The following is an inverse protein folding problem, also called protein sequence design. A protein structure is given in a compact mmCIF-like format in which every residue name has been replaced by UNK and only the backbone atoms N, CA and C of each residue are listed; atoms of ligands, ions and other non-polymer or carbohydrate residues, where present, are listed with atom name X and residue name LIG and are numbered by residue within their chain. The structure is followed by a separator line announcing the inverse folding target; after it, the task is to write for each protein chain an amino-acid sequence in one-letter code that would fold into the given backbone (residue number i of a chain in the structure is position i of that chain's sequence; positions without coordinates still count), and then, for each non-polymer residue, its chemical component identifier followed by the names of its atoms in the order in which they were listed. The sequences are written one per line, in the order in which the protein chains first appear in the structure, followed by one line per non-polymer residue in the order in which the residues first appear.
data_IF_984644629253
#
_entry.id   IF_984644629253
#
_cell.length_a   1.000
_cell.length_b   1.000
_cell.length_c   1.000
_cell.angle_alpha   90.00
_cell.angle_beta   90.00
_cell.angle_gamma   90.00
#
_symmetry.space_group_name_H-M   'P 1'
#
loop_
_entity.id
_entity.type
_entity.pdbx_description
1 polymer ?
#
# COMPACT_ATOMS: atom_id res chain seq x y z
N UNK A 1 -22.06 -29.52 31.41
CA UNK A 1 -22.48 -28.90 31.60
C UNK A 1 -21.48 -27.97 30.98
N UNK A 2 -21.04 -27.37 30.20
CA UNK A 2 -19.53 -26.66 29.60
C UNK A 2 -19.88 -24.94 29.68
N UNK A 3 -19.41 -24.61 30.56
CA UNK A 3 -19.53 -22.87 30.63
C UNK A 3 -18.86 -22.17 29.51
N UNK A 4 -19.55 -22.08 28.94
CA UNK A 4 -19.40 -20.68 27.57
C UNK A 4 -18.66 -19.61 28.40
N UNK A 5 -17.54 -19.48 28.57
CA UNK A 5 -16.60 -18.29 28.55
C UNK A 5 -16.58 -17.36 27.55
N UNK A 6 -18.04 -16.73 27.51
CA UNK A 6 -17.65 -15.59 26.30
C UNK A 6 -16.90 -14.32 26.86
N UNK A 7 -15.42 -14.76 26.49
CA UNK A 7 -14.60 -13.34 26.61
C UNK A 7 -15.21 -12.41 26.04
N UNK A 8 -15.43 -11.19 26.60
CA UNK A 8 -16.44 -10.36 26.09
C UNK A 8 -14.94 -9.43 26.28
N UNK A 9 -13.75 -10.16 25.26
CA UNK A 9 -12.73 -8.96 24.81
C UNK A 9 -13.20 -7.65 24.34
N UNK A 10 -13.19 -6.42 25.29
CA UNK A 10 -13.96 -5.23 25.12
C UNK A 10 -13.44 -4.71 23.87
N UNK A 11 -14.11 -4.16 22.79
CA UNK A 11 -13.36 -3.74 21.75
C UNK A 11 -12.84 -2.38 21.91
N UNK A 12 -11.43 -2.12 21.15
CA UNK A 12 -10.89 -1.11 21.64
C UNK A 12 -12.11 -0.17 21.06
N UNK A 13 -12.80 0.67 21.85
CA UNK A 13 -13.53 1.68 21.85
C UNK A 13 -13.06 3.05 20.49
N UNK A 14 -13.66 3.32 19.99
CA UNK A 14 -13.85 4.30 18.77
C UNK A 14 -14.77 5.04 19.14
N UNK A 15 -14.75 6.45 18.92
CA UNK A 15 -15.56 7.60 19.06
C UNK A 15 -15.82 8.44 17.34
N UNK A 16 -16.47 8.86 17.29
CA UNK A 16 -16.64 9.81 16.14
C UNK A 16 -17.61 11.05 16.45
N UNK A 17 -16.80 12.40 15.95
CA UNK A 17 -17.63 13.32 15.82
C UNK A 17 -17.91 13.84 14.30
N UNK A 18 -19.16 14.76 14.18
CA UNK A 18 -19.61 14.67 12.47
C UNK A 18 -19.77 16.24 12.46
N UNK A 19 -19.26 17.26 13.93
CA UNK A 19 -19.51 18.30 13.63
C UNK A 19 -18.63 19.23 14.67
N UNK A 20 -17.86 18.33 15.36
CA UNK A 20 -16.64 18.42 16.38
C UNK A 20 -17.29 18.95 17.51
N UNK A 21 -18.51 19.16 17.99
CA UNK A 21 -19.02 18.80 19.14
C UNK A 21 -19.19 17.80 20.09
N UNK A 22 -19.93 17.09 19.37
CA UNK A 22 -20.59 15.81 19.84
C UNK A 22 -19.98 14.34 19.76
N UNK A 23 -19.43 13.51 20.48
CA UNK A 23 -18.43 12.27 20.50
C UNK A 23 -19.67 11.07 20.76
N UNK A 24 -19.69 10.54 19.21
CA UNK A 24 -20.80 9.16 18.96
C UNK A 24 -19.69 7.84 19.85
N UNK A 25 -19.79 7.23 20.69
CA UNK A 25 -19.04 6.11 20.64
C UNK A 25 -19.63 4.78 20.09
N UNK A 26 -18.70 4.43 19.11
CA UNK A 26 -19.02 3.54 18.14
C UNK A 26 -19.30 2.20 19.08
N UNK A 27 -20.99 1.93 19.37
CA UNK A 27 -21.36 0.66 19.66
C UNK A 27 -21.19 -0.46 19.03
N UNK A 28 -20.12 -1.23 19.33
CA UNK A 28 -19.73 -2.63 18.80
C UNK A 28 -21.22 -3.89 18.38
N UNK A 29 -21.99 -3.21 17.93
CA UNK A 29 -22.84 -3.94 17.22
C UNK A 29 -22.48 -4.23 15.39
N UNK A 30 -21.41 -5.22 15.85
CA UNK A 30 -20.75 -5.37 14.35
C UNK A 30 -21.29 -6.02 13.24
N UNK A 31 -22.45 -5.02 12.25
CA UNK A 31 -22.29 -5.67 11.06
C UNK A 31 -21.27 -5.81 10.26
N UNK A 32 -21.12 -7.15 10.56
CA UNK A 32 -19.69 -8.00 9.92
C UNK A 32 -19.72 -7.02 8.15
N UNK A 33 -18.97 -6.69 8.17
CA UNK A 33 -18.89 -5.79 6.56
C UNK A 33 -18.15 -7.22 5.72
N UNK A 34 -18.18 -6.97 4.58
CA UNK A 34 -17.65 -8.00 3.38
C UNK A 34 -15.79 -7.97 4.08
N UNK A 35 -15.15 -6.71 3.97
CA UNK A 35 -14.14 -6.68 4.71
C UNK A 35 -13.57 -6.97 6.10
N UNK A 36 -14.40 -7.33 7.00
CA UNK A 36 -14.23 -8.41 8.39
C UNK A 36 -13.69 -9.69 8.42
N UNK A 37 -13.48 -10.32 6.86
CA UNK A 37 -12.53 -11.27 6.86
C UNK A 37 -11.17 -10.78 6.68
N UNK A 38 -10.67 -9.09 6.57
CA UNK A 38 -9.64 -9.03 6.71
C UNK A 38 -8.71 -8.55 8.15
N UNK A 39 -8.19 -9.60 8.63
CA UNK A 39 -8.01 -9.39 10.23
C UNK A 39 -7.13 -7.93 10.41
N UNK A 40 -7.46 -7.21 11.13
CA UNK A 40 -7.26 -5.99 11.65
C UNK A 40 -7.67 -5.08 11.21
N UNK A 41 -9.23 -4.94 10.62
CA UNK A 41 -9.81 -3.89 10.66
C UNK A 41 -11.07 -3.93 11.73
N UNK A 42 -11.73 -2.63 12.04
CA UNK A 42 -12.86 -2.29 12.85
C UNK A 42 -13.78 -1.64 11.95
N UNK A 43 -14.98 -1.84 12.01
CA UNK A 43 -15.81 -1.42 11.39
C UNK A 43 -17.27 -0.92 12.47
N UNK A 44 -17.20 0.18 11.69
CA UNK A 44 -18.67 1.32 12.51
C UNK A 44 -19.73 1.48 11.32
N UNK A 45 -21.29 1.80 12.03
CA UNK A 45 -22.12 2.30 11.47
C UNK A 45 -22.56 3.72 12.45
N UNK A 46 -22.34 5.07 11.63
CA UNK A 46 -22.22 6.19 12.11
C UNK A 46 -23.44 6.69 11.68
N UNK A 47 -24.48 7.45 11.98
CA UNK A 47 -25.24 8.07 12.01
C UNK A 47 -25.19 9.54 11.92
N UNK A 48 -26.10 9.94 10.53
CA UNK A 48 -25.70 11.08 10.30
C UNK A 48 -26.48 11.95 10.61
N UNK A 49 -26.99 12.48 11.74
CA UNK A 49 -27.63 13.66 12.82
C UNK A 49 -27.72 15.08 12.30
N UNK A 50 -26.67 15.63 11.52
CA UNK A 50 -26.69 17.16 11.72
C UNK A 50 -27.86 17.73 10.15
N UNK A 51 -28.73 18.88 10.44
CA UNK A 51 -29.29 19.38 9.60
C UNK A 51 -28.27 20.35 9.51
N UNK A 52 -27.57 20.30 8.74
CA UNK A 52 -26.12 21.32 7.94
C UNK A 52 -25.32 20.41 7.00
N UNK A 53 -24.48 21.39 6.72
CA UNK A 53 -23.20 20.79 5.48
C UNK A 53 -21.73 20.28 6.73
N UNK A 54 -21.59 19.53 7.17
CA UNK A 54 -20.32 18.86 7.34
C UNK A 54 -19.47 18.65 6.37
N UNK A 55 -18.56 18.66 6.40
CA UNK A 55 -17.49 19.05 5.09
C UNK A 55 -16.62 17.94 5.50
N UNK A 56 -16.44 17.41 6.92
CA UNK A 56 -15.38 16.19 7.57
C UNK A 56 -16.25 15.33 9.03
N UNK A 57 -15.68 14.44 9.09
CA UNK A 57 -15.74 13.38 9.97
C UNK A 57 -14.57 13.49 10.86
N UNK A 58 -14.39 13.34 12.23
CA UNK A 58 -13.33 13.06 12.99
C UNK A 58 -13.74 11.71 13.75
N UNK A 59 -12.23 10.65 13.74
CA UNK A 59 -12.71 9.53 14.11
C UNK A 59 -11.78 9.70 15.31
N UNK A 60 -11.70 9.25 16.44
CA UNK A 60 -11.01 9.19 17.61
C UNK A 60 -10.64 7.62 18.43
N UNK A 61 -9.59 7.32 18.11
CA UNK A 61 -9.26 5.92 19.59
C UNK A 61 -7.95 5.59 20.05
N UNK A 62 -8.32 4.78 20.93
CA UNK A 62 -7.65 4.91 22.05
C UNK A 62 -6.70 4.15 21.46
N UNK A 63 -6.14 3.32 19.95
CA UNK A 63 -5.29 2.91 19.58
C UNK A 63 -5.06 3.92 18.51
N UNK A 64 -3.47 4.11 18.03
CA UNK A 64 -3.23 4.96 16.56
C UNK A 64 -4.26 3.79 15.57
N UNK A 65 -4.40 5.39 14.48
CA UNK A 65 -4.91 5.15 13.19
C UNK A 65 -4.10 5.25 11.99
N UNK A 66 -3.99 4.35 11.48
CA UNK A 66 -3.48 4.25 10.35
C UNK A 66 -4.08 4.49 9.08
N UNK A 67 -5.47 3.80 9.00
CA UNK A 67 -6.05 3.99 7.70
C UNK A 67 -7.35 3.87 8.16
N UNK A 68 -8.21 5.20 7.32
CA UNK A 68 -10.03 5.13 7.51
C UNK A 68 -10.28 5.40 5.98
N UNK A 69 -11.27 4.68 6.19
CA UNK A 69 -12.43 4.43 4.62
C UNK A 69 -13.36 4.74 5.10
N UNK A 70 -14.16 5.40 4.20
CA UNK A 70 -15.89 5.63 4.53
C UNK A 70 -16.48 5.11 3.40
N UNK A 71 -17.31 4.96 3.69
CA UNK A 71 -18.55 4.19 2.56
C UNK A 71 -20.09 4.43 2.57
N UNK A 72 -21.14 4.57 1.76
CA UNK A 72 -22.42 4.83 1.67
C UNK A 72 -23.51 3.78 2.08
N UNK A 73 -22.81 2.59 1.87
CA UNK A 73 -23.38 1.28 2.07
C UNK A 73 -22.28 -0.11 2.16
N UNK A 74 -22.64 -0.91 2.47
CA UNK A 74 -22.08 -2.44 2.92
C UNK A 74 -23.22 -2.92 1.74
N UNK A 75 -22.46 -4.42 1.27
CA UNK A 75 -21.30 -4.39 0.94
C UNK A 75 -21.11 -4.06 -1.06
N UNK A 76 -21.18 -3.12 -1.19
CA UNK A 76 -20.87 -2.14 -2.96
C UNK A 76 -19.37 -2.90 -3.23
N UNK A 77 -19.13 -2.78 -4.46
CA UNK A 77 -17.84 -3.05 -4.96
C UNK A 77 -17.37 -1.46 -5.45
N UNK A 78 -18.22 -0.72 -4.78
CA UNK A 78 -17.57 1.06 -4.98
C UNK A 78 -16.83 1.13 -4.21
N UNK A 79 -15.42 2.62 -4.71
CA UNK A 79 -14.56 3.41 -4.10
C UNK A 79 -15.31 3.66 -3.06
N UNK A 80 -14.51 3.85 -2.08
CA UNK A 80 -15.01 4.52 -0.95
C UNK A 80 -15.04 5.79 -0.83
N UNK A 81 -15.85 6.22 -0.60
CA UNK A 81 -16.07 7.89 -0.57
C UNK A 81 -15.64 8.72 -0.18
N UNK A 82 -14.44 8.27 0.66
CA UNK A 82 -13.24 9.39 1.09
C UNK A 82 -11.77 8.26 1.92
N UNK A 83 -10.77 8.59 1.99
CA UNK A 83 -9.83 7.89 2.00
C UNK A 83 -8.62 8.88 2.67
N UNK A 84 -8.26 8.33 4.53
CA UNK A 84 -7.25 9.27 4.71
C UNK A 84 -6.03 7.93 5.28
N UNK A 85 -5.03 8.02 5.19
CA UNK A 85 -3.99 7.39 5.73
C UNK A 85 -3.14 8.14 6.32
N UNK A 86 -2.46 7.85 6.97
CA UNK A 86 -1.56 8.32 7.96
C UNK A 86 -0.67 7.04 8.64
N UNK A 87 0.89 6.62 7.80
CA UNK A 87 1.82 6.11 7.95
C UNK A 87 2.27 5.93 9.43
N UNK A 88 2.21 6.65 9.87
CA UNK A 88 3.03 6.96 11.53
C UNK A 88 1.62 6.74 12.56
N UNK A 89 0.60 6.06 12.21
CA UNK A 89 -0.44 6.18 13.02
C UNK A 89 -0.71 7.66 14.07
N UNK A 90 -2.22 7.87 13.56
CA UNK A 90 -2.90 9.27 14.78
C UNK A 90 -3.66 8.86 15.87
N UNK A 91 -3.86 9.37 16.81
CA UNK A 91 -5.19 8.70 17.96
C UNK A 91 -6.45 9.84 17.63
N UNK A 92 -6.43 10.96 16.24
CA UNK A 92 -7.52 11.47 15.81
C UNK A 92 -7.12 12.00 14.12
N UNK A 93 -8.15 11.48 13.39
CA UNK A 93 -8.05 10.83 11.85
C UNK A 93 -9.32 12.31 11.86
N UNK A 94 -8.97 13.38 10.86
CA UNK A 94 -10.58 14.29 10.48
C UNK A 94 -10.11 13.30 8.72
N UNK A 95 -11.62 13.11 8.11
CA UNK A 95 -11.53 12.97 7.24
C UNK A 95 -12.82 13.71 6.30
N UNK A 96 -12.05 14.07 5.13
CA UNK A 96 -13.16 14.95 4.40
C UNK A 96 -14.08 14.57 3.57
N UNK A 97 -15.19 14.50 3.70
CA UNK A 97 -16.26 13.82 2.96
C UNK A 97 -16.77 14.65 2.02
N UNK A 98 -16.89 14.10 0.40
CA UNK A 98 -17.60 14.65 -0.47
C UNK A 98 -19.13 15.08 -0.20
N UNK A 99 -19.78 16.04 -0.63
CA UNK A 99 -20.79 16.59 -1.34
C UNK A 99 -22.29 15.16 -1.04
N UNK A 100 -21.82 13.87 -1.56
CA UNK A 100 -22.66 12.86 -2.08
C UNK A 100 -22.84 12.28 -0.52
N UNK A 101 -21.95 12.25 0.34
CA UNK A 101 -22.38 11.85 1.69
C UNK A 101 -23.14 12.29 2.48
N UNK A 102 -23.28 13.68 2.44
CA UNK A 102 -24.94 14.72 2.99
C UNK A 102 -25.54 13.98 3.11
N UNK A 103 -26.15 13.62 1.73
CA UNK A 103 -27.29 13.08 1.17
C UNK A 103 -28.04 11.61 1.87
N UNK A 104 -26.69 11.08 2.50
CA UNK A 104 -27.29 9.76 3.19
C UNK A 104 -27.25 9.77 4.67
N UNK A 105 -28.22 9.09 4.98
CA UNK A 105 -28.61 8.48 6.80
C UNK A 105 -27.72 8.09 7.53
N UNK A 106 -26.91 7.03 6.50
CA UNK A 106 -25.68 6.72 7.87
C UNK A 106 -24.43 6.54 6.91
N UNK A 107 -23.22 6.42 7.74
CA UNK A 107 -21.88 6.00 6.51
C UNK A 107 -21.06 4.90 7.69
N UNK A 108 -20.42 3.79 6.85
CA UNK A 108 -19.91 2.98 7.63
C UNK A 108 -18.39 3.39 7.40
N UNK A 109 -17.73 2.99 8.30
CA UNK A 109 -16.57 3.75 8.69
C UNK A 109 -15.39 2.47 8.57
N UNK A 110 -14.73 2.34 8.04
CA UNK A 110 -13.67 1.49 8.30
C UNK A 110 -12.45 1.71 8.87
N UNK A 111 -11.55 1.08 9.91
CA UNK A 111 -10.89 1.63 10.68
C UNK A 111 -9.27 0.47 10.86
N UNK A 112 -8.66 1.04 10.17
CA UNK A 112 -7.38 0.12 10.43
C UNK A 112 -6.11 0.64 11.81
N UNK A 113 -6.28 -0.04 12.90
CA UNK A 113 -5.06 0.37 13.80
C UNK A 113 -3.54 -0.02 12.89
N UNK A 114 -2.66 1.11 13.27
CA UNK A 114 -1.34 0.75 12.52
C UNK A 114 -1.18 -1.05 13.06
N UNK A 115 -0.35 -1.42 11.24
CA UNK A 115 0.34 -2.95 11.75
C UNK A 115 0.94 -2.43 13.28
N UNK A 116 0.36 -3.37 14.31
CA UNK A 116 1.05 -3.75 15.45
C UNK A 116 2.57 -4.83 14.45
N UNK A 117 3.30 -4.22 14.55
CA UNK A 117 4.68 -4.82 13.94
C UNK A 117 4.11 -6.25 14.94
N UNK A 118 3.31 -7.22 14.24
CA UNK A 118 3.44 -8.52 14.84
C UNK A 118 4.77 -9.05 14.68
N UNK A 119 5.70 -8.69 15.73
CA UNK A 119 6.90 -9.30 16.40
C UNK A 119 6.37 -10.79 15.98
N UNK A 120 6.65 -11.21 15.03
CA UNK A 120 6.77 -12.70 15.28
C UNK A 120 7.69 -13.60 16.20
N UNK A 121 7.25 -13.86 17.52
CA UNK A 121 7.61 -14.05 18.23
C UNK A 121 7.37 -16.04 17.47
N UNK A 122 7.98 -16.01 16.32
CA UNK A 122 8.45 -17.56 16.27
C UNK A 122 8.18 -18.55 17.65
N UNK A 123 7.42 -19.17 17.99
CA UNK A 123 8.00 -20.18 19.20
C UNK A 123 8.75 -21.50 18.01
N UNK A 124 9.91 -21.00 18.40
CA UNK A 124 11.10 -21.56 18.27
C UNK A 124 10.87 -22.81 19.35
N UNK A 125 9.92 -24.14 19.26
CA UNK A 125 10.34 -25.45 20.48
C UNK A 125 12.00 -25.79 19.54
N UNK A 126 12.58 -26.16 20.95
CA UNK A 126 13.91 -26.47 21.26
C UNK A 126 14.84 -26.75 20.36
N UNK A 127 16.17 -25.89 20.91
CA UNK A 127 17.07 -26.26 20.65
C UNK A 127 18.56 -25.44 21.57
N UNK A 128 18.75 -25.87 22.57
CA UNK A 128 20.04 -25.82 23.42
C UNK A 128 20.88 -24.56 23.14
N UNK A 129 21.71 -24.38 24.26
CA UNK A 129 22.58 -23.29 24.70
C UNK A 129 23.70 -22.76 23.62
N UNK A 130 23.95 -21.57 23.47
CA UNK A 130 25.23 -21.03 23.75
C UNK A 130 24.50 -19.55 24.05
N UNK A 131 25.77 -19.19 24.97
CA UNK A 131 25.62 -17.86 25.30
C UNK A 131 26.15 -17.02 24.32
N UNK A 132 25.89 -15.56 23.94
CA UNK A 132 26.16 -14.77 23.25
C UNK A 132 25.69 -13.29 23.46
N UNK A 133 25.88 -12.39 23.45
CA UNK A 133 25.81 -10.67 24.78
C UNK A 133 24.21 -10.14 23.19
N UNK A 134 23.68 -9.56 23.84
CA UNK A 134 22.68 -9.77 22.23
C UNK A 134 22.46 -7.79 22.45
N UNK A 135 22.85 -7.51 21.21
CA UNK A 135 22.76 -5.91 20.65
C UNK A 135 21.29 -5.16 21.72
N UNK A 136 21.57 -3.70 21.81
CA UNK A 136 20.47 -2.96 22.28
C UNK A 136 19.82 -2.44 21.40
N UNK A 137 18.49 -2.80 21.05
CA UNK A 137 17.47 -2.44 19.93
C UNK A 137 16.99 -1.44 20.18
N UNK A 138 17.43 -0.78 21.21
CA UNK A 138 16.07 0.66 21.49
C UNK A 138 16.71 2.03 20.48
N UNK A 139 17.92 1.57 19.92
CA UNK A 139 18.58 2.36 18.83
C UNK A 139 17.94 2.49 17.28
N UNK A 140 17.27 1.62 16.95
CA UNK A 140 16.61 0.95 15.90
C UNK A 140 15.38 1.87 15.11
N UNK A 141 14.52 2.76 16.28
CA UNK A 141 13.09 3.14 16.10
C UNK A 141 13.25 4.65 15.41
N UNK A 142 14.34 5.39 15.55
CA UNK A 142 14.64 6.67 15.57
C UNK A 142 15.43 6.32 13.97
N UNK A 143 15.52 5.51 12.72
CA UNK A 143 16.04 5.13 11.91
C UNK A 143 14.90 5.11 10.97
N UNK A 144 13.66 4.50 11.39
CA UNK A 144 12.96 4.29 10.22
C UNK A 144 11.92 5.93 10.12
N UNK A 145 12.63 7.02 10.96
CA UNK A 145 11.38 7.91 11.09
C UNK A 145 12.73 9.02 9.70
N UNK A 146 13.93 8.68 10.21
CA UNK A 146 14.84 9.09 9.03
C UNK A 146 15.33 9.25 7.98
N UNK A 147 14.69 7.77 7.38
CA UNK A 147 14.68 7.02 6.51
C UNK A 147 13.69 7.71 5.32
N UNK A 148 12.36 7.82 6.20
CA UNK A 148 10.63 8.50 5.46
C UNK A 148 11.26 10.04 5.81
N UNK A 149 11.84 10.59 5.93
CA UNK A 149 12.33 12.16 5.96
C UNK A 149 13.27 12.23 4.86
N UNK A 150 14.15 11.20 5.08
CA UNK A 150 15.11 11.52 4.14
C UNK A 150 14.48 11.14 2.30
N UNK A 151 13.27 10.17 2.30
CA UNK A 151 12.69 9.93 0.55
C UNK A 151 11.65 10.99 0.43
N UNK A 152 10.90 11.67 1.58
CA UNK A 152 10.25 12.69 1.72
C UNK A 152 11.12 14.66 0.83
N UNK A 153 12.59 14.11 1.59
CA UNK A 153 13.08 15.35 1.11
C UNK A 153 13.91 15.11 -0.43
N UNK A 154 14.17 14.00 -0.75
CA UNK A 154 14.35 13.48 -2.22
C UNK A 154 13.10 12.99 -3.04
N UNK A 155 11.95 13.00 -2.84
CA UNK A 155 10.87 13.78 -3.31
C UNK A 155 10.48 15.03 -3.81
N UNK A 156 10.52 15.99 -2.80
CA UNK A 156 10.66 17.41 -2.81
C UNK A 156 11.56 17.95 -3.44
N UNK A 157 13.25 17.55 -3.75
CA UNK A 157 14.37 17.76 -4.34
C UNK A 157 13.83 17.57 -6.07
N UNK A 158 13.34 15.96 -6.08
CA UNK A 158 12.93 15.71 -7.57
C UNK A 158 11.58 17.05 -7.98
N UNK A 159 10.81 17.22 -7.11
CA UNK A 159 9.85 18.47 -7.85
C UNK A 159 10.35 19.64 -7.93
N UNK A 160 11.43 19.94 -7.39
CA UNK A 160 11.89 21.42 -7.59
C UNK A 160 12.28 21.00 -8.88
N UNK A 161 13.52 20.63 -8.85
CA UNK A 161 14.75 19.94 -10.16
C UNK A 161 13.10 19.72 -11.50
N UNK A 162 12.61 19.20 -11.37
CA UNK A 162 10.64 19.53 -12.23
C UNK A 162 9.96 20.69 -12.47
N UNK A 163 10.32 21.27 -11.37
CA UNK A 163 9.56 22.94 -11.74
C UNK A 163 10.85 23.61 -12.19
N UNK A 164 12.30 23.52 -12.19
CA UNK A 164 13.33 23.89 -12.36
C UNK A 164 13.57 23.90 -13.97
N UNK A 165 12.94 22.87 -14.32
CA UNK A 165 13.12 22.39 -15.51
C UNK A 165 11.68 22.86 -16.85
N UNK A 166 11.15 22.96 -15.88
CA UNK A 166 9.87 23.67 -16.89
C UNK A 166 9.64 25.20 -16.93
N UNK A 167 10.84 25.74 -16.40
CA UNK A 167 11.23 27.34 -16.28
C UNK A 167 11.80 27.81 -17.98
N UNK A 168 12.48 27.34 -18.49
CA UNK A 168 13.42 27.71 -19.29
C UNK A 168 12.30 27.89 -20.65
N UNK A 169 12.32 29.46 -21.04
CA UNK A 169 11.14 29.73 -22.36
C UNK A 169 11.83 28.80 -23.41
N UNK A 170 11.31 27.88 -24.05
CA UNK A 170 11.60 27.44 -25.48
C UNK A 170 11.30 28.55 -26.29
N UNK A 171 12.42 29.42 -26.92
CA UNK A 171 12.52 29.97 -28.22
C UNK A 171 12.41 29.06 -29.14
N UNK A 172 11.54 28.99 -29.89
CA UNK A 172 11.13 29.04 -31.27
C UNK A 172 12.61 28.59 -32.06
N UNK A 173 12.23 27.21 -32.77
CA UNK A 173 12.23 27.19 -33.67
C UNK A 173 11.32 26.82 -34.97
N UNK A 174 10.57 27.58 -35.48
CA UNK A 174 9.64 27.39 -36.92
C UNK A 174 10.97 27.58 -37.96
N UNK A 175 10.40 26.42 -38.59
CA UNK A 175 10.63 26.63 -40.02
C UNK A 175 10.44 25.47 -40.31
N UNK A 176 9.40 25.19 -41.41
CA UNK A 176 9.27 24.00 -42.74
C UNK A 176 8.42 22.97 -42.17
N UNK A 177 7.54 22.24 -43.44
CA UNK A 177 6.64 22.49 -44.49
C UNK A 177 6.22 21.09 -44.86
N UNK A 178 4.93 21.20 -44.79
CA UNK A 178 4.11 20.37 -45.45
C UNK A 178 4.80 18.91 -46.11
N UNK A 179 3.99 17.99 -46.10
CA UNK A 179 3.43 16.24 -47.04
C UNK A 179 3.12 15.28 -47.11
N UNK A 180 1.61 15.20 -47.56
CA UNK A 180 1.86 13.77 -47.75
C UNK A 180 1.32 12.46 -47.02
N UNK A 181 -0.23 12.26 -47.05
CA UNK A 181 -1.00 11.23 -47.69
C UNK A 181 -0.42 9.91 -46.75
N UNK A 182 -1.61 8.72 -46.17
CA UNK A 182 -1.37 7.79 -45.85
C UNK A 182 -1.08 6.33 -46.75
N UNK A 183 -1.57 5.60 -46.19
CA UNK A 183 -1.39 4.30 -45.26
C UNK A 183 -0.99 3.33 -45.80
N UNK A 184 -0.17 1.66 -45.00
CA UNK A 184 -0.33 0.77 -44.88
C UNK A 184 0.79 -0.13 -44.45
N UNK A 185 0.59 -1.83 -43.95
CA UNK A 185 1.51 -2.53 -43.81
C UNK A 185 2.21 -2.64 -42.56
N UNK A 186 2.00 -3.45 -41.68
CA UNK A 186 2.97 -4.77 -41.17
C UNK A 186 4.48 -4.77 -41.16
N UNK A 187 4.80 -5.15 -39.65
CA UNK A 187 6.00 -5.77 -39.70
C UNK A 187 6.42 -6.16 -38.52
N UNK A 188 5.56 -6.74 -37.61
CA UNK A 188 6.74 -6.94 -36.47
C UNK A 188 8.06 -7.47 -36.63
N UNK A 189 9.12 -6.74 -36.12
CA UNK A 189 10.05 -6.82 -35.69
C UNK A 189 10.72 -6.50 -34.64
N UNK A 190 11.17 -8.02 -34.20
CA UNK A 190 11.36 -8.11 -32.68
C UNK A 190 12.61 -7.49 -33.06
N UNK A 191 12.95 -5.80 -31.79
CA UNK A 191 14.00 -5.54 -31.47
C UNK A 191 14.33 -5.60 -29.97
N UNK A 192 15.58 -6.42 -29.45
CA UNK A 192 16.10 -6.38 -28.60
C UNK A 192 16.52 -5.53 -27.90
N UNK A 193 15.97 -4.81 -26.90
CA UNK A 193 16.39 -3.50 -25.98
C UNK A 193 17.52 -4.01 -25.30
N UNK A 194 18.58 -3.58 -25.61
CA UNK A 194 19.48 -3.92 -24.94
C UNK A 194 19.92 -2.63 -24.07
N UNK A 195 19.38 -1.75 -23.05
CA UNK A 195 19.68 -1.06 -22.36
C UNK A 195 20.94 -1.23 -21.95
N UNK A 196 21.85 -0.60 -22.87
CA UNK A 196 23.32 -0.19 -22.34
C UNK A 196 23.05 1.29 -21.50
N UNK A 197 23.32 1.16 -20.52
CA UNK A 197 23.78 2.12 -19.40
C UNK A 197 24.93 2.13 -19.85
N UNK A 198 24.91 3.24 -19.97
CA UNK A 198 26.28 4.29 -20.37
C UNK A 198 26.87 4.99 -19.19
N UNK A 199 27.52 4.50 -18.37
CA UNK A 199 28.28 4.41 -17.14
C UNK A 199 29.07 5.60 -17.37
N UNK A 200 28.65 7.02 -17.48
CA UNK A 200 29.32 8.24 -17.41
C UNK A 200 30.67 8.59 -16.84
N UNK A 201 31.54 7.60 -17.02
CA UNK A 201 32.85 7.54 -16.49
C UNK A 201 33.15 9.34 -15.93
N UNK A 202 32.72 9.58 -15.18
CA UNK A 202 33.48 11.15 -14.58
C UNK A 202 34.84 11.33 -14.55
N UNK A 203 35.72 11.37 -15.92
CA UNK A 203 36.94 11.78 -15.94
C UNK A 203 37.42 12.40 -14.64
N UNK A 204 38.57 11.88 -14.07
CA UNK A 204 39.39 12.48 -12.73
C UNK A 204 39.93 13.85 -13.37
N UNK A 205 38.95 14.84 -13.06
CA UNK A 205 39.39 16.63 -12.81
C UNK A 205 40.95 15.89 -12.41
N UNK A 206 42.34 16.72 -13.02
CA UNK A 206 43.46 16.43 -11.62
C UNK A 206 43.63 17.52 -10.97
N UNK A 207 43.80 17.13 -9.72
CA UNK A 207 44.33 17.77 -8.33
C UNK A 207 44.89 18.89 -8.56
N UNK A 208 43.77 20.32 -9.19
CA UNK A 208 44.66 21.57 -8.91
C UNK A 208 44.69 21.95 -7.42
N UNK A 209 46.07 22.15 -7.15
CA UNK A 209 46.11 22.59 -5.48
C UNK A 209 45.33 23.50 -5.35
N UNK A 210 44.20 23.01 -4.79
CA UNK A 210 43.23 23.66 -3.71
C UNK A 210 43.43 25.03 -3.53
N UNK A 211 42.40 26.25 -4.03
CA UNK A 211 42.90 27.91 -3.66
C UNK A 211 43.08 27.84 -2.07
N UNK A 212 42.92 26.53 -1.10
CA UNK A 212 43.37 26.81 0.36
C UNK A 212 45.10 26.92 0.57
N UNK A 213 45.66 25.94 -0.77
CA UNK A 213 47.33 25.85 -0.33
C UNK A 213 47.63 26.90 -1.33
N UNK A 214 47.32 27.39 -1.86
CA UNK A 214 47.79 28.85 -2.65
C UNK A 214 47.85 30.32 -1.59
N UNK A 215 46.59 30.32 -0.49
CA UNK A 215 46.39 30.58 0.32
C UNK A 215 47.18 31.04 1.55
N UNK A 216 47.63 29.49 1.95
CA UNK A 216 48.59 29.55 2.71
C UNK A 216 49.82 29.94 2.50
N UNK A 217 50.43 29.79 1.15
CA UNK A 217 51.68 30.39 1.04
C UNK A 217 51.95 31.75 1.05
N UNK A 218 50.43 32.40 0.41
CA UNK A 218 50.80 34.18 0.43
C UNK A 218 50.62 34.52 2.34
N UNK A 219 49.71 33.75 3.05
CA UNK A 219 50.04 33.96 4.74
C UNK A 219 51.16 33.66 5.24
N UNK A 220 51.97 32.85 4.91
CA UNK A 220 53.88 32.43 5.32
C UNK A 220 54.28 33.70 4.92
N UNK A 221 53.97 33.70 3.83
CA UNK A 221 54.95 35.55 3.38
C UNK A 221 55.08 36.34 4.30
N UNK A 222 53.28 37.24 4.58
CA UNK A 222 53.44 38.47 5.27
C UNK A 222 53.77 38.13 6.86
N UNK A 223 53.48 37.36 7.27
CA UNK A 223 53.82 36.68 8.83
C UNK A 223 54.90 36.89 8.86
N UNK A 224 56.32 36.54 7.96
CA UNK A 224 57.65 36.61 7.87
C UNK A 224 58.00 38.21 7.76
N UNK A 225 57.40 38.90 6.95
CA UNK A 225 57.77 40.30 7.01
C UNK A 225 57.48 41.08 7.95
N UNK A 226 56.33 40.57 8.81
CA UNK A 226 55.93 41.27 9.76
C UNK A 226 56.69 41.24 10.88
N UNK A 227 57.11 39.82 10.77
CA UNK A 227 58.68 39.53 12.06
C UNK A 227 59.63 40.51 12.43
N UNK A 228 60.21 41.24 11.33
CA UNK A 228 61.32 41.82 10.45
C UNK A 228 61.61 43.18 11.14
N UNK A 229 60.16 43.82 11.41
CA UNK A 229 59.97 44.77 11.64
C UNK A 229 60.23 45.84 13.29
N UNK A 230 60.03 44.84 14.04
CA UNK A 230 59.38 45.22 15.29
C UNK A 230 60.87 44.81 16.59
N UNK A 231 61.74 45.83 16.20
CA UNK A 231 62.59 45.73 17.13
C UNK A 231 63.13 47.08 17.74
N UNK A 232 62.06 47.56 18.61
CA UNK A 232 62.60 49.23 19.29
C UNK A 232 61.49 49.16 20.32
N UNK A 233 61.48 48.95 22.05
CA UNK A 233 61.46 49.40 22.69
C UNK A 233 60.50 48.24 23.93
N UNK A 234 61.84 47.79 25.10
CA UNK A 234 61.80 47.07 26.28
C UNK A 234 61.08 46.70 27.23
N UNK A 235 59.72 47.74 27.28
CA UNK A 235 58.62 47.80 28.42
C UNK A 235 57.55 47.29 28.30
N UNK A 236 56.67 47.24 26.79
CA UNK A 236 55.80 46.33 26.41
C UNK A 236 55.42 45.43 26.49
N UNK A 237 56.52 44.54 26.87
CA UNK A 237 56.56 43.02 26.22
C UNK A 237 55.77 41.89 27.63
N UNK A 238 55.43 42.60 28.97
CA UNK A 238 54.74 41.61 29.50
C UNK A 238 52.86 41.41 29.35
N UNK A 239 52.29 42.56 28.79
CA UNK A 239 50.57 42.52 28.65
C UNK A 239 51.14 41.82 26.87
N UNK A 240 52.13 41.79 25.75
CA UNK A 240 52.24 40.64 24.90
C UNK A 240 51.98 39.07 25.36
N UNK A 241 52.96 39.41 26.44
CA UNK A 241 52.93 37.40 26.64
C UNK A 241 51.67 37.06 27.40
N UNK A 242 50.89 37.64 27.79
CA UNK A 242 49.41 37.29 27.99
C UNK A 242 48.28 36.93 27.01
N UNK A 243 48.23 38.46 26.34
CA UNK A 243 47.83 38.18 24.43
C UNK A 243 48.23 36.90 24.02
N UNK A 244 49.36 35.84 23.72
CA UNK A 244 49.75 34.56 22.97
C UNK A 244 49.44 34.29 23.84
N UNK A 245 49.33 33.75 24.81
CA UNK A 245 49.01 32.85 25.82
C UNK A 245 47.56 32.18 26.08
N UNK A 246 47.09 33.86 25.70
CA UNK A 246 45.41 33.17 25.45
C UNK A 246 45.03 33.26 23.49
N UNK A 247 45.79 33.80 23.11
CA UNK A 247 45.61 33.19 21.59
C UNK A 247 45.76 31.61 21.46
N UNK A 248 46.60 31.30 21.80
CA UNK A 248 47.25 30.12 21.84
C UNK A 248 45.91 28.81 22.57
N UNK A 249 45.65 29.28 23.74
CA UNK A 249 44.38 28.63 24.03
C UNK A 249 43.02 28.71 23.55
N UNK A 250 42.83 29.87 22.21
CA UNK A 250 41.88 29.91 21.53
C UNK A 250 41.97 29.32 20.43
N UNK A 251 43.30 28.93 20.31
CA UNK A 251 43.66 27.54 18.75
C UNK A 251 43.43 26.63 19.48
N UNK A 252 44.19 26.35 20.58
CA UNK A 252 43.91 24.99 21.34
C UNK A 252 42.68 24.47 20.79
N UNK A 253 41.96 25.25 21.69
CA UNK A 253 40.17 25.08 21.91
C UNK A 253 39.49 25.20 20.25
N UNK A 254 39.82 26.31 19.59
CA UNK A 254 39.76 25.70 17.92
C UNK A 254 40.19 24.29 17.57
N UNK A 255 41.10 24.28 17.60
CA UNK A 255 41.93 22.56 16.95
C UNK A 255 40.93 21.53 17.72
N UNK A 256 40.44 21.42 18.59
CA UNK A 256 39.82 20.53 19.55
C UNK A 256 38.49 20.46 18.72
N UNK A 257 37.53 21.33 18.67
CA UNK A 257 35.98 22.03 18.16
C UNK A 257 36.45 21.03 16.64
N UNK A 258 37.30 21.10 15.80
CA UNK A 258 37.52 20.89 14.23
C UNK A 258 37.58 19.21 14.56
N UNK A 259 38.26 18.97 15.28
CA UNK A 259 38.52 17.33 15.34
C UNK A 259 37.41 16.47 15.59
N UNK A 260 36.72 17.68 16.49
CA UNK A 260 35.17 17.13 17.10
C UNK A 260 34.27 16.76 15.77
N UNK A 261 34.28 18.23 15.04
CA UNK A 261 33.44 18.30 13.91
C UNK A 261 33.96 16.84 12.77
N UNK A 262 35.12 16.58 12.73
CA UNK A 262 35.66 15.74 11.78
C UNK A 262 35.33 14.61 12.03
N UNK A 263 35.75 14.15 12.96
CA UNK A 263 34.45 12.57 13.91
C UNK A 263 33.21 12.53 13.28
N UNK A 264 32.31 13.38 13.90
CA UNK A 264 31.25 13.55 13.45
C UNK A 264 30.73 13.28 11.96
N UNK A 265 31.25 14.22 11.40
CA UNK A 265 31.77 13.98 9.95
C UNK A 265 31.65 12.44 9.19
N UNK A 266 32.80 12.16 9.96
CA UNK A 266 33.26 10.59 9.97
C UNK A 266 31.90 9.55 9.75
N UNK A 267 31.61 10.09 11.45
CA UNK A 267 30.66 9.12 11.46
C UNK A 267 29.24 9.49 10.69
N UNK A 268 28.82 10.26 10.19
CA UNK A 268 27.75 10.94 9.31
C UNK A 268 28.06 10.02 8.14
N UNK A 269 28.94 9.81 7.26
CA UNK A 269 29.70 9.62 6.44
C UNK A 269 29.55 8.25 6.09
N UNK A 270 29.62 7.64 7.19
CA UNK A 270 29.35 5.83 7.69
C UNK A 270 28.38 5.45 7.54
N UNK A 271 27.04 6.27 8.76
CA UNK A 271 25.88 5.97 8.55
C UNK A 271 24.90 6.01 7.15
N UNK A 272 25.45 6.84 6.08
CA UNK A 272 25.23 8.04 4.90
C UNK A 272 25.56 6.60 3.92
N UNK A 273 26.54 5.84 4.15
CA UNK A 273 27.28 4.90 3.43
C UNK A 273 26.43 3.19 3.42
N UNK A 274 26.00 2.99 4.95
CA UNK A 274 25.76 1.55 5.76
C UNK A 274 23.90 2.29 5.05
N UNK A 275 23.30 3.37 4.85
CA UNK A 275 21.83 3.56 4.68
C UNK A 275 21.79 3.11 3.00
N UNK A 276 22.89 3.35 2.63
CA UNK A 276 22.73 3.31 0.83
C UNK A 276 23.04 1.69 0.59
N UNK A 277 23.92 1.11 0.94
CA UNK A 277 24.18 0.03 0.98
C UNK A 277 22.54 -0.97 1.24
N UNK A 278 22.11 -0.26 2.59
CA UNK A 278 20.63 -1.47 3.38
C UNK A 278 19.51 -1.17 1.96
N UNK A 279 19.46 0.22 1.41
CA UNK A 279 17.94 0.66 0.44
C UNK A 279 18.71 0.01 -0.66
N UNK A 280 19.96 -0.50 -1.31
CA UNK A 280 20.58 -1.38 -2.40
C UNK A 280 19.75 -2.38 -2.44
N UNK A 281 19.59 -3.30 -1.04
CA UNK A 281 19.64 -4.22 -0.93
C UNK A 281 18.06 -4.71 -0.97
N UNK A 282 17.60 -3.95 -0.05
CA UNK A 282 16.19 -3.43 -0.37
C UNK A 282 15.62 -3.82 -1.79
N UNK A 283 16.17 -2.87 -2.59
CA UNK A 283 15.66 -2.46 -3.99
C UNK A 283 15.78 -3.65 -5.26
N UNK A 284 16.93 -4.71 -4.78
CA UNK A 284 17.00 -6.22 -5.25
C UNK A 284 16.27 -6.75 -4.68
N UNK A 285 15.90 -7.09 -3.17
CA UNK A 285 14.31 -7.94 -3.11
C UNK A 285 13.10 -7.71 -3.92
N UNK A 286 13.04 -6.37 -3.67
CA UNK A 286 12.03 -5.87 -4.34
C UNK A 286 11.74 -6.13 -6.05
N UNK A 287 12.83 -6.27 -6.29
CA UNK A 287 12.46 -6.49 -7.71
C UNK A 287 12.73 -8.24 -8.10
N UNK A 288 13.14 -9.21 -7.02
CA UNK A 288 13.26 -10.51 -6.39
C UNK A 288 11.60 -10.89 -6.73
N UNK A 289 11.00 -10.46 -5.54
CA UNK A 289 9.95 -10.53 -4.86
C UNK A 289 8.88 -10.00 -6.15
N UNK A 290 8.91 -8.97 -7.27
CA UNK A 290 8.24 -8.14 -8.22
C UNK A 290 8.03 -9.98 -9.14
N UNK A 291 9.35 -10.23 -9.65
CA UNK A 291 9.66 -10.91 -10.29
C UNK A 291 9.05 -12.36 -10.18
N UNK A 292 9.10 -13.29 -8.80
CA UNK A 292 8.42 -14.36 -8.42
C UNK A 292 6.25 -14.12 -8.45
N UNK A 293 6.02 -12.91 -8.06
CA UNK A 293 4.73 -12.62 -8.27
C UNK A 293 4.44 -13.15 -10.13
N UNK A 294 5.49 -12.61 -10.68
CA UNK A 294 4.69 -12.00 -11.93
C UNK A 294 4.67 -13.81 -12.46
N UNK A 295 5.83 -14.66 -12.10
CA UNK A 295 6.22 -16.21 -12.56
C UNK A 295 5.01 -16.85 -11.52
N UNK A 296 4.18 -16.15 -10.46
CA UNK A 296 2.98 -17.10 -9.56
C UNK A 296 1.79 -16.69 -11.18
N UNK A 297 1.72 -15.84 -11.40
CA UNK A 297 0.60 -15.23 -11.96
C UNK A 297 0.77 -16.20 -13.20
N UNK A 298 1.73 -15.97 -13.89
CA UNK A 298 1.56 -16.90 -15.32
C UNK A 298 1.61 -18.30 -14.92
N UNK A 299 1.78 -18.96 -13.86
CA UNK A 299 1.52 -20.77 -13.68
C UNK A 299 0.02 -20.39 -13.17
N UNK A 300 -0.78 -19.74 -12.18
CA UNK A 300 -2.34 -19.53 -12.12
C UNK A 300 -3.08 -19.67 -13.47
N UNK A 301 -2.66 -18.34 -14.49
CA UNK A 301 -3.30 -18.51 -15.89
C UNK A 301 -2.99 -20.02 -16.49
N UNK A 302 -1.99 -20.50 -16.59
CA UNK A 302 -1.59 -22.10 -17.50
C UNK A 302 -2.73 -23.00 -16.87
N UNK A 303 -2.80 -22.85 -15.07
CA UNK A 303 -3.95 -23.47 -14.17
C UNK A 303 -5.36 -23.53 -14.92
N UNK A 304 -5.62 -22.26 -15.06
CA UNK A 304 -6.65 -21.99 -15.25
C UNK A 304 -7.15 -22.13 -17.03
N UNK A 305 -6.30 -22.46 -17.96
CA UNK A 305 -6.41 -22.90 -18.79
C UNK A 305 -6.83 -24.03 -19.19
N UNK A 306 -5.66 -24.70 -18.22
CA UNK A 306 -5.76 -26.37 -18.68
C UNK A 306 -6.88 -26.66 -17.92
N UNK A 307 -7.76 -26.28 -16.72
CA UNK A 307 -9.19 -26.48 -16.02
C UNK A 307 -10.21 -26.59 -17.05
N UNK A 308 -10.23 -25.10 -18.03
CA UNK A 308 -11.02 -24.77 -19.10
C UNK A 308 -10.71 -25.59 -20.07
N UNK A 309 -9.81 -26.12 -20.37
CA UNK A 309 -9.50 -27.15 -21.67
C UNK A 309 -10.23 -28.49 -20.89
N UNK A 310 -9.95 -29.04 -19.98
CA UNK A 310 -10.53 -30.39 -19.24
C UNK A 310 -11.77 -30.15 -19.01
N UNK A 311 -12.64 -29.05 -18.58
CA UNK A 311 -13.87 -28.64 -18.59
C UNK A 311 -14.57 -28.99 -20.08
N UNK A 312 -13.87 -28.36 -20.67
CA UNK A 312 -14.47 -28.49 -22.22
C UNK A 312 -14.59 -29.59 -23.07
N UNK A 313 -13.54 -30.45 -22.19
CA UNK A 313 -12.92 -31.78 -23.23
C UNK A 313 -14.43 -33.08 -22.49
N UNK A 314 -14.27 -32.55 -20.64
CA UNK A 314 -15.34 -33.38 -20.12
C UNK A 314 -17.10 -33.41 -20.66
N UNK A 315 -17.21 -32.05 -21.10
CA UNK A 315 -18.32 -31.80 -21.59
C UNK A 315 -18.40 -32.36 -23.09
N UNK A 316 -17.45 -32.02 -23.56
CA UNK A 316 -17.77 -32.56 -24.78
C UNK A 316 -17.61 -34.45 -24.78
N UNK A 317 -16.91 -35.16 -23.90
CA UNK A 317 -16.98 -36.60 -23.69
C UNK A 317 -18.64 -36.93 -23.28
N UNK A 318 -19.06 -36.17 -22.36
CA UNK A 318 -20.10 -35.88 -21.55
C UNK A 318 -21.52 -35.93 -22.94
N UNK A 319 -21.01 -35.43 -23.75
CA UNK A 319 -22.37 -35.38 -24.96
C UNK A 319 -21.63 -36.54 -25.85
N UNK A 320 -20.88 -37.03 -26.18
CA UNK A 320 -20.77 -38.32 -26.67
C UNK A 320 -21.18 -39.45 -26.21
N UNK A 321 -20.79 -39.34 -24.79
CA UNK A 321 -21.58 -40.68 -24.09
C UNK A 321 -22.55 -41.33 -23.50
N UNK A 322 -23.88 -39.96 -23.42
CA UNK A 322 -25.19 -40.30 -23.54
C UNK A 322 -25.54 -41.09 -24.13
N UNK A 323 -25.98 -42.25 -24.11
CA UNK A 323 -26.85 -42.87 -25.11
C UNK A 323 -28.21 -42.10 -25.12
N UNK A 324 -28.73 -42.21 -26.34
CA UNK A 324 -30.12 -41.42 -26.74
C UNK A 324 -31.13 -41.68 -25.40
N UNK A 325 -31.43 -40.96 -24.58
CA UNK A 325 -32.33 -40.82 -23.07
C UNK A 325 -33.60 -40.44 -24.13
N UNK A 326 -34.43 -41.26 -23.22
CA UNK A 326 -35.78 -41.26 -23.69
C UNK A 326 -36.39 -39.22 -23.07
N UNK A 327 -36.98 -38.80 -23.84
CA UNK A 327 -37.75 -37.81 -23.14
C UNK A 327 -38.35 -37.81 -21.58
N UNK A 328 -38.63 -39.01 -21.18
CA UNK A 328 -39.46 -39.08 -19.64
C UNK A 328 -37.55 -39.59 -18.70
N UNK A 329 -36.82 -40.00 -19.48
CA UNK A 329 -35.66 -40.01 -18.91
C UNK A 329 -35.19 -38.52 -18.32
N UNK A 330 -34.90 -37.64 -18.99
CA UNK A 330 -34.82 -35.99 -19.32
C UNK A 330 -35.48 -35.93 -18.28
N UNK A 331 -36.80 -35.78 -17.71
CA UNK A 331 -37.72 -35.10 -17.19
C UNK A 331 -37.50 -35.75 -15.56
N UNK A 332 -36.98 -36.80 -15.61
CA UNK A 332 -37.49 -37.36 -14.52
C UNK A 332 -35.91 -36.95 -13.59
N UNK A 333 -34.44 -37.25 -14.47
CA UNK A 333 -33.36 -36.46 -14.47
C UNK A 333 -33.80 -35.15 -13.72
N UNK A 334 -33.99 -33.79 -14.50
CA UNK A 334 -34.09 -32.91 -14.10
C UNK A 334 -35.22 -32.51 -12.76
N UNK A 335 -36.23 -33.39 -12.98
CA UNK A 335 -36.87 -33.42 -11.39
C UNK A 335 -36.37 -33.82 -10.48
N UNK A 336 -35.37 -34.69 -10.65
CA UNK A 336 -34.30 -35.23 -9.41
C UNK A 336 -33.54 -34.17 -8.80
N UNK A 337 -32.71 -33.19 -10.14
CA UNK A 337 -31.75 -32.13 -9.84
C UNK A 337 -32.12 -31.15 -8.51
N UNK A 338 -33.97 -30.75 -9.29
CA UNK A 338 -34.38 -29.76 -8.78
C UNK A 338 -34.80 -30.11 -7.33
N UNK A 339 -35.46 -31.08 -7.11
CA UNK A 339 -35.91 -31.04 -6.25
C UNK A 339 -34.72 -31.57 -4.71
N UNK A 340 -33.28 -31.89 -5.31
CA UNK A 340 -32.09 -32.16 -4.43
C UNK A 340 -31.66 -31.38 -4.09
N UNK A 341 -32.00 -29.85 -4.37
CA UNK A 341 -31.43 -28.46 -4.21
C UNK A 341 -32.65 -28.05 -3.13
N UNK A 342 -34.34 -28.38 -3.45
CA UNK A 342 -35.10 -28.16 -2.21
C UNK A 342 -34.59 -28.95 -1.05
N UNK A 343 -34.26 -30.13 -0.87
CA UNK A 343 -33.89 -30.67 0.44
C UNK A 343 -32.56 -29.94 0.79
N UNK A 344 -31.76 -28.93 0.31
CA UNK A 344 -30.63 -28.60 1.21
C UNK A 344 -31.37 -27.64 1.83
N UNK A 345 -32.58 -26.87 1.51
CA UNK A 345 -32.81 -25.74 2.23
C UNK A 345 -33.53 -26.14 3.39
N UNK A 346 -33.85 -24.94 3.97
CA UNK A 346 -34.47 -24.97 5.31
C UNK A 346 -36.18 -24.38 5.03
N UNK A 347 -36.79 -24.70 5.66
CA UNK A 347 -38.72 -24.73 5.33
C UNK A 347 -39.12 -23.03 5.04
N UNK A 348 -38.55 -22.10 5.85
CA UNK A 348 -38.22 -21.01 4.71
C UNK A 348 -38.13 -20.84 3.42
N UNK A 349 -37.01 -20.86 3.27
CA UNK A 349 -36.68 -20.60 1.92
C UNK A 349 -36.77 -21.57 0.83
N UNK A 350 -38.02 -23.16 1.36
CA UNK A 350 -38.07 -23.72 0.53
C UNK A 350 -39.37 -22.89 0.07
N UNK A 351 -40.11 -22.40 0.29
CA UNK A 351 -41.50 -21.83 0.09
C UNK A 351 -41.04 -20.74 -1.38
N UNK A 352 -39.98 -20.30 -1.54
CA UNK A 352 -39.14 -19.04 -1.91
C UNK A 352 -38.52 -19.89 -2.98
N UNK A 353 -37.50 -21.03 -2.77
CA UNK A 353 -36.91 -21.49 -3.67
C UNK A 353 -38.33 -22.16 -4.77
N UNK A 354 -39.44 -22.90 -4.38
CA UNK A 354 -40.93 -23.79 -5.31
C UNK A 354 -41.43 -22.70 -5.96
N UNK A 355 -41.37 -21.70 -5.64
CA UNK A 355 -42.14 -20.31 -6.43
C UNK A 355 -41.16 -20.01 -7.58
N UNK A 356 -39.63 -19.99 -7.12
CA UNK A 356 -38.60 -19.73 -8.50
C UNK A 356 -38.51 -21.10 -9.64
N UNK A 357 -38.34 -22.07 -9.00
CA UNK A 357 -38.90 -23.17 -10.00
C UNK A 357 -40.11 -22.95 -11.25
N UNK A 358 -41.45 -22.70 -10.26
CA UNK A 358 -42.55 -22.72 -10.97
C UNK A 358 -42.43 -21.37 -11.99
N UNK A 359 -41.74 -20.72 -11.52
CA UNK A 359 -41.57 -19.25 -12.62
C UNK A 359 -40.69 -19.75 -13.60
N UNK A 360 -39.38 -20.80 -13.04
CA UNK A 360 -39.18 -20.93 -14.09
C UNK A 360 -39.17 -22.07 -15.19
N UNK A 361 -40.10 -22.93 -14.78
CA UNK A 361 -40.48 -24.15 -15.97
C UNK A 361 -41.51 -23.56 -16.03
N UNK A 362 -42.15 -22.54 -16.15
CA UNK A 362 -43.55 -21.64 -16.40
C UNK A 362 -43.62 -21.99 -18.19
N UNK A 363 -44.53 -22.90 -18.86
CA UNK A 363 -45.08 -22.91 -20.21
C UNK A 363 -44.64 -21.82 -21.00
N UNK A 364 -45.14 -20.90 -20.61
CA UNK A 364 -45.42 -19.19 -21.43
C UNK A 364 -44.28 -18.75 -21.51
N UNK A 365 -43.48 -19.05 -20.00
CA UNK A 365 -41.97 -18.12 -20.63
C UNK A 365 -40.43 -19.67 -21.28
N UNK A 366 -41.49 -20.64 -21.10
CA UNK A 366 -40.24 -21.26 -22.61
C UNK A 366 -40.81 -21.81 -23.52
N UNK A 367 -41.61 -21.25 -23.77
CA UNK A 367 -42.29 -21.02 -25.34
C UNK A 367 -41.62 -20.69 -26.54
N UNK A 368 -40.84 -20.28 -26.80
CA UNK A 368 -39.24 -19.68 -27.55
C UNK A 368 -38.96 -20.54 -28.93
N UNK A 369 -38.86 -21.99 -28.44
CA UNK A 369 -39.27 -23.21 -29.26
C UNK A 369 -40.17 -24.04 -29.18
N UNK A 370 -40.97 -24.88 -29.72
CA UNK A 370 -42.11 -25.34 -29.49
C UNK A 370 -41.84 -26.99 -29.03
N UNK A 371 -40.30 -27.24 -28.62
CA UNK A 371 -40.34 -28.61 -27.71
C UNK A 371 -39.74 -28.10 -26.46
N UNK A 372 -39.61 -26.84 -26.03
CA UNK A 372 -38.88 -26.65 -24.88
C UNK A 372 -40.23 -26.30 -24.26
N UNK A 373 -41.46 -25.31 -24.71
CA UNK A 373 -43.19 -25.92 -23.94
C UNK A 373 -43.60 -27.23 -23.55
N UNK A 374 -43.25 -28.45 -24.07
CA UNK A 374 -43.85 -29.56 -24.11
C UNK A 374 -42.93 -30.07 -22.66
N UNK A 375 -41.68 -30.17 -22.64
CA UNK A 375 -40.49 -30.51 -21.83
C UNK A 375 -41.20 -29.77 -20.20
N UNK A 376 -41.16 -28.62 -20.46
CA UNK A 376 -41.34 -27.49 -19.44
C UNK A 376 -42.46 -28.01 -18.61
N UNK A 377 -44.03 -28.20 -19.07
CA UNK A 377 -45.01 -28.42 -18.67
C UNK A 377 -44.72 -29.95 -18.19
N UNK A 378 -43.87 -31.09 -18.79
CA UNK A 378 -43.83 -32.41 -18.03
C UNK A 378 -43.19 -32.40 -17.42
N UNK A 379 -41.83 -31.71 -16.78
CA UNK A 379 -41.01 -31.06 -15.40
C UNK A 379 -42.18 -30.51 -14.66
N UNK A 380 -42.95 -30.12 -14.91
CA UNK A 380 -43.69 -28.73 -13.98
C UNK A 380 -44.58 -29.97 -13.41
N UNK A 381 -45.28 -30.79 -14.73
CA UNK A 381 -46.05 -31.73 -13.70
C UNK A 381 -45.72 -33.05 -12.73
N UNK A 382 -44.55 -33.65 -13.44
CA UNK A 382 -43.98 -34.56 -12.79
C UNK A 382 -43.29 -33.85 -11.20
N UNK A 383 -42.64 -32.64 -11.50
CA UNK A 383 -42.28 -31.81 -10.08
C UNK A 383 -43.67 -31.53 -8.83
N UNK A 384 -44.67 -31.55 -9.31
CA UNK A 384 -46.18 -31.33 -8.87
C UNK A 384 -46.58 -32.65 -8.23
N UNK A 385 -46.24 -33.63 -8.67
CA UNK A 385 -46.43 -35.32 -8.31
C UNK A 385 -45.78 -35.94 -7.27
N UNK A 386 -44.29 -35.08 -7.05
CA UNK A 386 -43.23 -35.77 -6.37
C UNK A 386 -43.44 -35.39 -5.22
N UNK A 387 -43.72 -36.53 -3.98
CA UNK A 387 -43.93 -36.12 -2.71
C UNK A 387 -43.16 -35.27 -1.64
N UNK A 388 -41.77 -35.08 -2.27
CA UNK A 388 -41.06 -34.34 -1.67
C UNK A 388 -41.43 -32.50 -1.75
N UNK A 389 -42.41 -32.43 -2.85
CA UNK A 389 -43.26 -30.83 -3.35
C UNK A 389 -43.70 -30.70 -2.66
N UNK A 390 -44.55 -31.44 -2.02
CA UNK A 390 -45.74 -31.34 -0.84
C UNK A 390 -44.53 -30.62 0.58
#
# INVERSE_FOLDING_TARGET
MVADATRSSSLPKCAFSYDGMDWLEGGGEGTAGPLAHEPGWDFFVVPITAKGQPSFIRVRRSLPIRLVRVYGEWPSSDSALATVLHPGGVKEAEVVLPEAATKLSRLLVAVCPPAVAVHSHGGSALETEATAPRPNWSALSGICAAAVAAAEAEAQAAELEQRAACGRPYLSNYLHRQGSISPASSDLSTCSSANRIVTRSTASTPRGLTAGAILAQLYEEEVLASLSAGESSGDAGLDSLTGIRQKNAEIDSLKKELEKERVARQAAEATAKQSICTASDLQKECSLLQQQLRNAERRTMALEMQGRQLSTDLQRAACRAVPAKTMDDVVSELVALELQQLKSLTAGERAGAKRRLLLRWHPDKNSGNGAGNDLAKRVLQELQSHPAWA
#
